data_IF_389532535406
#
_entry.id   IF_389532535406
#
_cell.length_a   1.000
_cell.length_b   1.000
_cell.length_c   1.000
_cell.angle_alpha   90.00
_cell.angle_beta   90.00
_cell.angle_gamma   90.00
#
_symmetry.space_group_name_H-M   'P 1'
#
loop_
_entity.id
_entity.type
_entity.pdbx_description
1 polymer ?
#
# COMPACT_ATOMS: atom_id res chain seq x y z
N UNK A 1 -25.49 6.03 -11.72
CA UNK A 1 -23.73 6.66 -12.00
C UNK A 1 -23.41 7.58 -13.26
N UNK A 2 -22.29 7.96 -12.88
CA UNK A 2 -21.67 9.72 -13.85
C UNK A 2 -20.89 8.44 -14.94
N UNK A 3 -20.73 9.50 -16.44
CA UNK A 3 -20.61 8.87 -17.47
C UNK A 3 -18.51 9.30 -17.34
N UNK A 4 -18.21 8.77 -18.52
CA UNK A 4 -16.75 9.11 -17.92
C UNK A 4 -15.88 10.46 -18.39
N UNK A 5 -16.86 11.32 -19.27
CA UNK A 5 -16.94 12.88 -19.23
C UNK A 5 -16.92 13.59 -18.46
N UNK A 6 -18.29 13.08 -17.64
CA UNK A 6 -19.05 14.12 -16.40
C UNK A 6 -17.63 13.44 -15.30
N UNK A 7 -17.12 12.49 -14.93
CA UNK A 7 -15.81 12.48 -14.37
C UNK A 7 -14.67 13.41 -14.42
N UNK A 8 -14.42 12.92 -15.98
CA UNK A 8 -13.26 13.92 -16.04
C UNK A 8 -12.73 15.42 -15.80
N UNK A 9 -14.28 15.85 -16.56
CA UNK A 9 -14.87 17.20 -15.81
C UNK A 9 -14.60 17.38 -14.33
N UNK A 10 -15.43 16.82 -13.50
CA UNK A 10 -15.03 16.70 -12.51
C UNK A 10 -13.71 17.07 -11.79
N UNK A 11 -13.02 16.13 -12.34
CA UNK A 11 -11.44 16.06 -12.07
C UNK A 11 -10.48 17.23 -12.44
N UNK A 12 -10.79 17.77 -13.93
CA UNK A 12 -10.68 19.25 -14.42
C UNK A 12 -10.70 20.04 -13.48
N UNK A 13 -12.11 20.33 -13.11
CA UNK A 13 -12.77 20.86 -11.70
C UNK A 13 -11.94 21.78 -10.64
N UNK A 14 -11.79 20.25 -10.19
CA UNK A 14 -11.10 20.20 -9.14
C UNK A 14 -9.45 20.71 -8.90
N UNK A 15 -8.71 20.04 -10.23
CA UNK A 15 -7.45 20.63 -10.72
C UNK A 15 -7.12 22.37 -10.50
N UNK A 16 -8.51 23.01 -11.63
CA UNK A 16 -8.19 23.96 -11.92
C UNK A 16 -8.73 25.12 -10.64
N UNK A 17 -9.30 24.84 -9.37
CA UNK A 17 -9.64 24.91 -7.99
C UNK A 17 -8.04 25.11 -7.22
N UNK A 18 -7.37 23.59 -7.34
CA UNK A 18 -6.48 23.51 -6.68
C UNK A 18 -4.72 24.35 -7.55
N UNK A 19 -4.91 24.79 -8.17
CA UNK A 19 -4.01 25.51 -9.44
C UNK A 19 -4.55 27.15 -8.51
N UNK A 20 -6.12 27.33 -8.43
CA UNK A 20 -6.14 28.52 -8.06
C UNK A 20 -6.11 29.62 -6.78
N UNK A 21 -6.09 27.90 -6.02
CA UNK A 21 -5.65 28.17 -4.33
C UNK A 21 -4.16 28.05 -4.11
N UNK A 22 -3.53 27.55 -4.69
CA UNK A 22 -1.85 27.35 -4.76
C UNK A 22 -1.72 28.97 -4.70
N UNK A 23 -2.19 29.76 -6.15
CA UNK A 23 -1.76 31.29 -6.41
C UNK A 23 -2.51 32.52 -5.44
N UNK A 24 -3.73 32.37 -5.12
CA UNK A 24 -4.70 32.87 -3.98
C UNK A 24 -4.51 32.92 -2.64
N UNK A 25 -4.80 31.80 -2.27
CA UNK A 25 -4.76 31.42 -0.52
C UNK A 25 -3.38 31.60 -0.19
N UNK A 26 -3.32 32.70 0.95
CA UNK A 26 -2.18 32.67 1.79
C UNK A 26 -1.31 31.55 2.28
N UNK A 27 -2.33 30.52 2.72
CA UNK A 27 -1.99 29.51 3.48
C UNK A 27 -1.14 28.47 2.59
N UNK A 28 -2.45 28.16 1.18
CA UNK A 28 -1.56 27.26 0.41
C UNK A 28 -0.20 27.46 -0.38
N UNK A 29 -0.25 28.93 -0.70
CA UNK A 29 0.98 29.53 -1.05
C UNK A 29 2.76 29.19 -0.43
N UNK A 30 2.09 28.66 1.20
CA UNK A 30 3.19 28.46 1.55
C UNK A 30 3.71 27.16 1.92
N UNK A 31 2.92 26.03 1.28
CA UNK A 31 2.50 25.25 1.71
C UNK A 31 3.94 24.44 1.01
N UNK A 32 5.10 23.57 1.63
CA UNK A 32 5.74 22.53 1.18
C UNK A 32 5.39 20.93 0.79
N UNK A 33 6.33 20.05 0.90
CA UNK A 33 6.36 18.39 0.59
C UNK A 33 6.29 18.19 2.34
N UNK A 34 7.16 19.03 3.43
CA UNK A 34 7.36 18.93 4.54
C UNK A 34 6.10 19.11 5.44
N UNK A 35 5.67 20.41 4.76
CA UNK A 35 4.27 21.14 5.90
C UNK A 35 3.50 20.31 5.36
N UNK A 36 3.05 19.76 4.24
CA UNK A 36 1.85 19.22 4.30
C UNK A 36 1.47 17.42 4.56
N UNK A 37 3.17 16.98 5.01
CA UNK A 37 3.40 15.55 4.99
C UNK A 37 2.13 15.01 6.55
N UNK A 38 2.05 16.02 7.67
CA UNK A 38 1.49 15.82 8.80
C UNK A 38 0.13 15.47 8.41
N UNK A 39 -0.29 16.11 7.72
CA UNK A 39 -2.04 16.59 7.62
C UNK A 39 -1.94 15.34 6.62
N UNK A 40 -1.15 14.87 5.70
CA UNK A 40 -1.45 13.65 4.67
C UNK A 40 -1.65 12.34 5.20
N UNK A 41 -0.73 11.93 6.44
CA UNK A 41 -0.81 10.91 7.55
C UNK A 41 -2.14 10.97 8.19
N UNK A 42 -2.30 12.36 8.68
CA UNK A 42 -4.04 12.18 9.40
C UNK A 42 -4.94 11.94 8.54
N UNK A 43 -5.08 12.30 7.35
CA UNK A 43 -6.17 12.36 6.31
C UNK A 43 -6.20 10.78 5.87
N UNK A 44 -4.83 10.43 5.76
CA UNK A 44 -5.04 8.54 5.56
C UNK A 44 -5.25 7.95 6.34
N UNK A 45 -4.93 8.48 7.55
CA UNK A 45 -5.83 7.96 8.97
C UNK A 45 -7.24 7.53 9.19
N UNK A 46 -7.85 9.00 8.92
CA UNK A 46 -9.57 9.16 8.91
C UNK A 46 -9.84 8.66 7.84
N UNK A 47 -9.53 8.58 6.68
CA UNK A 47 -9.71 7.76 5.44
C UNK A 47 -9.83 6.18 6.16
N UNK A 48 -8.93 5.44 6.79
CA UNK A 48 -8.60 4.18 7.57
C UNK A 48 -10.13 4.52 8.31
N UNK A 49 -10.32 4.99 9.25
CA UNK A 49 -10.82 5.07 10.24
C UNK A 49 -12.96 4.95 9.48
N UNK A 50 -12.93 5.72 8.80
CA UNK A 50 -14.33 5.75 7.81
C UNK A 50 -14.27 4.55 7.13
N UNK A 51 -13.65 3.89 6.65
CA UNK A 51 -13.64 2.73 5.89
C UNK A 51 -13.83 1.49 6.52
N UNK A 52 -13.09 1.49 7.83
CA UNK A 52 -13.70 0.39 9.47
C UNK A 52 -14.98 0.45 9.92
N UNK A 53 -15.56 2.22 9.94
CA UNK A 53 -17.03 2.06 10.31
C UNK A 53 -17.73 1.69 8.98
N UNK A 54 -17.74 1.73 7.47
CA UNK A 54 -18.34 1.53 6.66
C UNK A 54 -18.83 2.65 6.43
N UNK A 55 -18.71 3.85 6.60
CA UNK A 55 -19.30 5.48 6.48
C UNK A 55 -19.14 5.69 5.19
N UNK A 56 -19.95 5.57 4.58
CA UNK A 56 -19.92 5.91 2.92
C UNK A 56 -20.32 7.71 2.66
N UNK A 57 -20.30 8.32 3.69
CA UNK A 57 -20.36 9.81 3.68
C UNK A 57 -19.19 10.45 3.87
N UNK A 58 -18.71 9.47 5.02
CA UNK A 58 -17.26 9.96 5.11
C UNK A 58 -16.45 9.82 4.70
N UNK A 59 -16.05 8.06 4.36
CA UNK A 59 -15.39 7.67 3.31
C UNK A 59 -14.90 8.69 1.83
N UNK A 60 -16.26 9.24 1.36
CA UNK A 60 -16.36 10.16 0.51
C UNK A 60 -15.70 11.01 0.64
N UNK A 61 -15.94 12.11 1.97
CA UNK A 61 -14.91 12.85 2.05
C UNK A 61 -13.28 12.75 2.39
N UNK A 62 -13.18 11.85 3.15
CA UNK A 62 -11.63 11.37 3.65
C UNK A 62 -10.55 11.06 1.97
N UNK A 63 -11.72 10.57 1.08
CA UNK A 63 -11.18 9.91 -0.07
C UNK A 63 -10.78 11.84 -1.26
N UNK A 64 -11.70 12.79 -0.78
CA UNK A 64 -11.81 14.01 -1.39
C UNK A 64 -10.20 14.53 -0.73
N UNK A 65 -9.85 14.60 0.24
CA UNK A 65 -9.05 15.39 0.98
C UNK A 65 -7.84 14.40 1.07
N UNK A 66 -7.64 13.54 0.62
CA UNK A 66 -6.11 12.22 0.12
C UNK A 66 -6.09 12.79 -1.50
N UNK A 67 -7.27 12.78 -2.11
CA UNK A 67 -7.24 13.23 -3.86
C UNK A 67 -6.48 14.56 -3.52
N UNK A 68 -6.89 15.77 -2.86
CA UNK A 68 -6.39 16.99 -2.85
C UNK A 68 -5.30 17.15 -2.42
N UNK A 69 -4.37 16.37 -1.45
CA UNK A 69 -3.00 16.14 -0.91
C UNK A 69 -1.90 15.56 -2.30
N UNK A 70 -2.63 14.38 -2.89
CA UNK A 70 -2.30 13.90 -4.41
C UNK A 70 -1.79 15.09 -5.58
N UNK A 71 -2.70 16.12 -5.35
CA UNK A 71 -3.04 17.27 -6.47
C UNK A 71 -1.82 18.41 -5.82
N UNK A 72 -1.96 18.63 -5.00
CA UNK A 72 -1.77 19.28 -3.83
C UNK A 72 0.22 18.85 -4.06
N UNK A 73 0.73 18.21 -4.10
CA UNK A 73 2.23 17.69 -4.23
C UNK A 73 2.17 17.59 -5.47
N UNK A 74 1.36 17.25 -6.60
CA UNK A 74 1.96 17.56 -8.02
C UNK A 74 1.88 19.20 -8.68
N UNK A 75 1.10 19.80 -7.50
CA UNK A 75 1.49 21.38 -7.97
C UNK A 75 2.86 21.61 -7.62
N UNK A 76 3.55 21.64 -6.14
CA UNK A 76 4.57 21.57 -6.09
C UNK A 76 5.43 21.12 -6.78
N UNK A 77 5.61 20.07 -7.23
CA UNK A 77 6.50 19.11 -7.93
C UNK A 77 6.74 19.62 -9.86
N UNK A 78 5.80 20.57 -10.11
CA UNK A 78 5.25 21.29 -10.82
C UNK A 78 6.10 22.37 -10.73
N UNK A 79 6.04 23.22 -9.42
CA UNK A 79 6.51 24.60 -9.36
C UNK A 79 8.29 24.01 -9.55
N UNK A 80 9.08 23.11 -8.90
CA UNK A 80 10.03 22.48 -8.98
C UNK A 80 10.83 22.07 -10.00
N UNK A 81 10.03 21.74 -11.49
CA UNK A 81 9.99 21.32 -12.50
C UNK A 81 10.01 20.10 -12.39
N UNK A 82 9.63 19.40 -11.61
CA UNK A 82 10.23 17.72 -11.33
C UNK A 82 9.22 17.33 -12.28
N UNK A 83 7.61 16.79 -11.88
CA UNK A 83 6.73 16.52 -12.44
C UNK A 83 5.36 17.15 -12.05
N UNK A 84 4.34 16.92 -12.82
CA UNK A 84 3.11 17.35 -12.38
C UNK A 84 1.77 16.34 -12.13
N UNK A 85 1.09 16.58 -11.97
CA UNK A 85 -0.24 15.36 -12.22
C UNK A 85 -0.81 14.15 -13.09
N UNK A 86 0.36 15.07 -14.46
CA UNK A 86 -0.21 14.31 -15.77
C UNK A 86 0.81 13.11 -15.34
N UNK A 87 2.04 13.71 -15.22
CA UNK A 87 2.96 12.28 -14.44
C UNK A 87 2.94 11.53 -13.58
N UNK A 88 2.48 11.59 -13.03
CA UNK A 88 1.74 10.80 -11.67
C UNK A 88 0.81 9.98 -12.24
N UNK A 89 -0.56 9.99 -13.13
CA UNK A 89 -1.46 9.60 -13.33
C UNK A 89 -0.62 8.74 -14.74
N UNK A 90 0.34 8.84 -15.55
CA UNK A 90 0.60 8.39 -16.37
C UNK A 90 1.88 7.11 -15.47
N UNK A 91 2.33 7.55 -15.06
CA UNK A 91 3.55 6.33 -14.66
C UNK A 91 2.69 5.19 -13.56
N UNK A 92 1.70 5.28 -13.12
CA UNK A 92 0.80 4.50 -12.34
C UNK A 92 -0.32 4.00 -13.27
N UNK A 93 -0.66 3.96 -14.13
CA UNK A 93 -1.07 3.39 -15.38
C UNK A 93 -0.37 2.91 -15.71
N UNK A 94 0.71 3.06 -16.33
CA UNK A 94 1.72 2.51 -17.18
C UNK A 94 2.07 1.12 -16.12
N UNK A 95 2.31 1.66 -15.08
CA UNK A 95 3.04 0.49 -13.93
C UNK A 95 1.65 -0.32 -13.47
N UNK A 96 0.70 -0.55 -13.49
CA UNK A 96 -0.31 -1.26 -13.49
C UNK A 96 -0.90 -2.01 -14.85
N UNK A 97 -0.47 -1.49 -16.17
CA UNK A 97 -0.78 -2.29 -17.20
C UNK A 97 0.71 -3.43 -16.80
N UNK A 98 1.58 -3.19 -17.07
CA UNK A 98 3.20 -4.00 -17.02
C UNK A 98 2.69 -4.92 -15.58
N UNK A 99 2.34 -4.83 -14.60
CA UNK A 99 2.03 -5.64 -13.84
C UNK A 99 1.12 -6.71 -13.73
N UNK A 100 0.15 -6.50 -14.74
CA UNK A 100 -1.00 -7.61 -15.25
C UNK A 100 -0.90 -8.01 -17.10
N UNK A 101 0.48 -8.59 -17.02
CA UNK A 101 0.34 -9.28 -18.58
C UNK A 101 -0.47 -10.25 -18.66
N UNK A 102 -1.40 -10.69 -17.99
CA UNK A 102 -2.32 -11.54 -18.04
C UNK A 102 -3.86 -10.84 -18.69
N UNK A 103 -3.79 -9.59 -19.03
CA UNK A 103 -4.76 -8.64 -19.67
C UNK A 103 -4.06 -8.51 -21.09
N UNK A 104 -5.00 -8.81 -22.18
CA UNK A 104 -4.67 -8.36 -23.17
C UNK A 104 -5.14 -6.77 -23.68
N UNK A 105 -4.18 -5.91 -23.53
CA UNK A 105 -3.83 -4.50 -23.67
C UNK A 105 -4.40 -4.12 -25.45
N UNK A 106 -4.13 -5.25 -25.87
CA UNK A 106 -4.97 -4.76 -27.54
C UNK A 106 -6.04 -4.64 -27.53
N UNK A 107 -6.88 -5.27 -26.57
CA UNK A 107 -8.65 -5.50 -26.60
C UNK A 107 -9.36 -4.27 -26.16
N UNK A 108 -10.41 -4.25 -26.50
CA UNK A 108 -11.05 -3.42 -25.79
C UNK A 108 -11.02 -1.92 -25.50
N UNK A 109 -10.09 -0.88 -26.23
CA UNK A 109 -9.85 0.49 -25.50
C UNK A 109 -8.66 0.76 -26.75
N UNK A 110 -8.42 2.25 -26.59
CA UNK A 110 -6.95 2.99 -26.49
C UNK A 110 -6.14 2.81 -26.04
N UNK A 111 -5.70 2.12 -25.44
CA UNK A 111 -4.32 1.69 -24.47
C UNK A 111 -3.29 1.77 -25.26
N UNK A 112 -2.77 2.93 -24.34
CA UNK A 112 -1.24 3.63 -24.70
C UNK A 112 -0.33 3.58 -23.68
N UNK A 113 1.12 3.41 -23.44
CA UNK A 113 1.68 3.13 -22.91
C UNK A 113 2.63 4.58 -23.22
N UNK A 114 2.88 6.00 -21.49
CA UNK A 114 3.52 7.08 -21.60
C UNK A 114 4.71 6.61 -21.59
N UNK A 115 5.35 6.04 -20.57
CA UNK A 115 7.19 5.86 -21.04
C UNK A 115 7.78 5.19 -21.72
N UNK A 116 8.68 5.79 -22.55
CA UNK A 116 9.15 5.37 -23.52
C UNK A 116 10.04 4.60 -23.80
N UNK A 117 10.51 3.88 -22.75
CA UNK A 117 10.79 2.75 -22.55
C UNK A 117 10.27 1.25 -22.62
N UNK A 118 9.25 1.64 -22.96
CA UNK A 118 7.79 0.34 -22.58
C UNK A 118 7.21 0.24 -23.89
N UNK A 119 6.41 -0.82 -24.24
CA UNK A 119 5.48 -0.95 -25.24
C UNK A 119 4.98 -1.70 -25.19
N UNK A 120 3.68 -2.02 -26.09
CA UNK A 120 2.68 -3.57 -25.79
C UNK A 120 2.97 -3.55 -27.17
N UNK A 121 3.12 -5.34 -26.57
CA UNK A 121 3.92 -6.18 -27.93
C UNK A 121 2.55 -6.65 -28.69
N UNK A 122 2.86 -7.71 -29.42
CA UNK A 122 1.88 -8.58 -29.96
C UNK A 122 0.94 -9.19 -29.08
N UNK A 123 1.00 -9.86 -28.02
CA UNK A 123 0.40 -10.47 -27.20
C UNK A 123 -0.30 -9.38 -26.54
N UNK A 124 -0.61 -8.39 -26.65
CA UNK A 124 -1.15 -7.34 -25.92
C UNK A 124 -0.67 -7.16 -24.17
N UNK A 125 1.21 -7.20 -24.04
CA UNK A 125 1.80 -7.17 -22.73
C UNK A 125 2.23 -5.86 -22.74
N UNK A 126 2.53 -4.94 -21.75
CA UNK A 126 3.29 -4.13 -21.85
C UNK A 126 4.84 -4.53 -21.15
N UNK A 127 5.58 -4.52 -22.12
CA UNK A 127 7.31 -4.92 -21.46
C UNK A 127 7.83 -3.80 -21.92
N UNK A 128 9.18 -4.20 -21.56
CA UNK A 128 10.61 -2.78 -21.43
C UNK A 128 10.90 -3.10 -22.44
N UNK A 129 11.41 -1.99 -23.74
CA UNK A 129 12.36 -1.72 -24.73
C UNK A 129 14.34 -2.77 -24.18
N UNK A 130 14.44 -3.79 -24.67
CA UNK A 130 15.76 -4.09 -24.52
C UNK A 130 17.07 -3.08 -24.70
N UNK A 131 17.71 -2.67 -24.27
CA UNK A 131 19.05 -1.62 -24.26
C UNK A 131 19.59 -1.70 -26.16
N UNK A 132 19.66 -3.44 -26.32
CA UNK A 132 19.92 -3.58 -28.12
C UNK A 132 19.17 -2.73 -28.93
N UNK A 133 17.55 -3.11 -28.43
CA UNK A 133 16.59 -2.47 -29.26
C UNK A 133 16.80 -0.84 -29.68
N UNK A 134 17.54 0.07 -28.33
CA UNK A 134 17.80 1.54 -28.42
C UNK A 134 19.36 1.69 -29.30
N UNK A 135 19.97 0.82 -29.87
CA UNK A 135 21.34 0.67 -30.24
C UNK A 135 21.19 0.10 -32.19
N UNK A 136 20.64 -0.56 -31.96
CA UNK A 136 20.70 -1.56 -33.54
C UNK A 136 19.67 -2.57 -33.77
N UNK A 137 19.15 -2.75 -34.59
CA UNK A 137 17.72 -3.81 -35.20
C UNK A 137 18.63 -5.37 -34.72
N UNK A 138 18.42 -6.06 -33.65
CA UNK A 138 19.20 -7.13 -33.79
C UNK A 138 19.10 -8.01 -32.22
N UNK A 139 18.49 -8.83 -32.48
CA UNK A 139 18.32 -10.22 -31.33
C UNK A 139 18.84 -10.64 -30.01
N UNK A 140 18.09 -9.44 -28.68
CA UNK A 140 18.46 -9.85 -27.61
C UNK A 140 16.98 -9.52 -26.69
N UNK A 141 16.06 -8.89 -27.98
CA UNK A 141 14.36 -8.84 -27.15
C UNK A 141 14.08 -10.58 -26.94
N UNK A 142 14.25 -11.49 -27.60
CA UNK A 142 13.66 -12.62 -27.10
C UNK A 142 13.81 -13.25 -25.61
N UNK A 143 14.82 -13.04 -24.99
CA UNK A 143 15.16 -14.08 -24.07
C UNK A 143 13.78 -12.94 -22.88
N UNK A 144 13.47 -11.49 -22.64
CA UNK A 144 13.11 -11.09 -22.28
C UNK A 144 11.45 -10.75 -22.56
N UNK A 145 11.30 -10.82 -23.71
CA UNK A 145 9.46 -11.21 -24.05
C UNK A 145 9.50 -12.46 -23.95
N UNK A 146 10.45 -13.54 -23.61
CA UNK A 146 9.98 -14.72 -23.46
C UNK A 146 9.37 -15.43 -22.23
N UNK A 147 9.98 -14.35 -21.23
CA UNK A 147 9.56 -14.85 -19.20
C UNK A 147 8.26 -14.23 -19.26
N UNK A 148 8.37 -12.88 -20.20
CA UNK A 148 7.16 -12.16 -19.84
C UNK A 148 5.70 -12.81 -20.94
N UNK A 149 5.88 -13.48 -21.82
CA UNK A 149 4.72 -14.43 -22.87
C UNK A 149 4.81 -15.69 -21.59
N UNK A 150 5.58 -16.37 -21.12
CA UNK A 150 5.31 -17.15 -20.18
C UNK A 150 4.58 -16.81 -18.69
N UNK A 151 4.79 -15.39 -18.32
CA UNK A 151 3.71 -15.38 -17.17
C UNK A 151 2.54 -14.85 -17.86
N UNK A 152 1.91 -14.32 -19.28
CA UNK A 152 0.55 -13.70 -19.84
C UNK A 152 -0.02 -15.20 -20.74
N UNK A 153 0.62 -16.53 -20.72
CA UNK A 153 0.15 -17.67 -21.02
C UNK A 153 -0.60 -18.04 -19.38
N UNK A 154 -0.14 -17.79 -18.65
CA UNK A 154 -0.72 -18.68 -17.24
C UNK A 154 -1.59 -17.67 -16.88
N UNK A 155 -3.24 -17.14 -17.30
CA UNK A 155 -4.14 -16.35 -16.52
C UNK A 155 -4.25 -16.54 -15.03
N UNK A 156 -4.00 -16.22 -13.96
CA UNK A 156 -4.26 -16.59 -12.77
C UNK A 156 -5.26 -16.53 -12.47
N UNK A 157 -5.89 -17.94 -11.55
CA UNK A 157 -6.99 -18.47 -11.61
C UNK A 157 -7.57 -17.49 -10.56
N UNK A 158 -6.88 -17.11 -9.14
CA UNK A 158 -7.43 -16.43 -8.48
C UNK A 158 -6.64 -15.41 -7.68
N UNK A 159 -6.70 -14.63 -6.70
CA UNK A 159 -5.90 -13.12 -5.92
C UNK A 159 -4.88 -13.86 -5.70
N UNK A 160 -4.39 -14.87 -5.14
CA UNK A 160 -3.22 -14.94 -4.30
C UNK A 160 -2.12 -15.69 -5.71
N UNK A 161 -2.48 -16.10 -6.92
CA UNK A 161 -1.96 -16.60 -7.73
C UNK A 161 -1.53 -14.71 -8.48
N UNK A 162 -2.52 -13.81 -8.55
CA UNK A 162 -2.04 -12.83 -8.51
C UNK A 162 -1.22 -11.71 -8.17
N UNK A 163 -1.03 -12.10 -6.77
CA UNK A 163 0.06 -11.67 -5.84
C UNK A 163 1.52 -12.02 -6.09
N UNK A 164 1.09 -13.24 -5.86
CA UNK A 164 2.63 -14.09 -6.47
C UNK A 164 3.14 -13.24 -7.90
N UNK A 165 2.52 -13.21 -8.65
CA UNK A 165 2.72 -12.89 -9.52
C UNK A 165 3.24 -11.41 -10.08
N UNK A 166 2.61 -10.35 -9.21
CA UNK A 166 3.38 -9.14 -9.13
C UNK A 166 4.59 -9.30 -8.33
N UNK A 167 4.65 -10.19 -7.08
CA UNK A 167 5.98 -10.20 -6.71
C UNK A 167 6.96 -10.07 -7.81
N UNK A 168 6.83 -11.27 -8.44
CA UNK A 168 7.60 -11.85 -9.52
C UNK A 168 7.96 -10.12 -10.73
N UNK A 169 7.20 -10.02 -10.99
CA UNK A 169 7.29 -8.64 -11.55
C UNK A 169 7.59 -7.63 -11.15
N UNK A 170 7.36 -7.25 -9.95
CA UNK A 170 8.56 -6.14 -9.37
C UNK A 170 9.77 -6.57 -9.41
N UNK A 171 10.32 -7.39 -9.62
CA UNK A 171 11.64 -7.91 -9.76
C UNK A 171 12.32 -7.69 -10.96
N UNK A 172 11.00 -7.10 -12.23
CA UNK A 172 11.80 -7.41 -13.25
C UNK A 172 11.43 -5.83 -13.72
N UNK A 173 10.99 -5.32 -12.81
CA UNK A 173 11.03 -3.61 -13.11
C UNK A 173 12.89 -2.74 -13.24
N UNK A 174 12.71 -1.57 -13.72
CA UNK A 174 14.09 -0.99 -14.25
C UNK A 174 14.66 -0.41 -12.84
N UNK A 175 13.42 -0.26 -11.89
CA UNK A 175 13.91 0.41 -10.55
C UNK A 175 13.67 -0.72 -9.29
N UNK A 176 13.19 -1.55 -9.77
CA UNK A 176 12.74 -2.90 -9.14
C UNK A 176 14.17 -3.03 -7.68
N UNK A 177 13.39 -3.37 -6.86
CA UNK A 177 13.92 -3.49 -5.78
C UNK A 177 15.17 -4.65 -5.44
N UNK A 178 16.29 -4.87 -5.34
CA UNK A 178 17.56 -5.64 -5.25
C UNK A 178 17.29 -6.51 -4.17
N UNK A 179 16.74 -5.93 -3.09
CA UNK A 179 16.60 -6.92 -2.08
C UNK A 179 14.88 -7.28 -1.83
N UNK A 180 14.06 -8.69 -1.24
CA UNK A 180 12.58 -8.85 -1.65
C UNK A 180 12.04 -7.80 -0.33
N UNK A 181 12.86 -7.61 0.78
CA UNK A 181 12.45 -6.33 1.63
C UNK A 181 12.69 -4.58 1.74
N UNK A 182 13.86 -4.96 0.50
CA UNK A 182 13.96 -3.04 0.17
C UNK A 182 12.99 -2.11 -0.18
N UNK A 183 11.69 -2.83 -0.59
CA UNK A 183 10.40 -2.36 -1.03
C UNK A 183 9.89 -2.13 0.23
N UNK A 184 10.22 -2.47 1.34
CA UNK A 184 9.36 -1.98 2.82
C UNK A 184 9.67 -0.35 3.69
N UNK A 185 8.48 0.49 3.54
CA UNK A 185 9.19 1.92 3.98
C UNK A 185 9.27 1.37 5.36
N UNK A 186 10.24 2.48 5.78
CA UNK A 186 10.84 2.30 6.86
C UNK A 186 9.98 2.49 8.07
N UNK A 187 9.10 4.02 7.36
CA UNK A 187 7.63 5.17 8.50
C UNK A 187 6.82 4.17 8.49
N UNK A 188 6.78 2.99 8.11
CA UNK A 188 5.30 2.63 8.32
C UNK A 188 5.10 1.98 9.79
N UNK A 189 3.89 1.66 10.47
CA UNK A 189 3.51 2.04 11.91
C UNK A 189 4.13 0.35 11.86
N UNK A 190 4.64 -0.38 13.04
CA UNK A 190 5.46 -1.41 13.15
C UNK A 190 4.81 -2.51 13.09
N UNK A 191 3.22 -2.65 13.61
CA UNK A 191 2.37 -3.74 13.48
C UNK A 191 2.31 -4.43 11.90
N UNK A 192 2.04 -3.23 11.27
CA UNK A 192 1.66 -3.01 9.57
C UNK A 192 2.57 -3.59 9.15
N UNK A 193 3.91 -2.80 9.31
CA UNK A 193 5.44 -3.47 8.86
C UNK A 193 5.72 -4.65 8.91
N UNK A 194 5.46 -5.80 10.15
CA UNK A 194 5.72 -6.79 10.39
C UNK A 194 5.25 -7.33 9.75
N UNK A 195 3.80 -7.30 9.82
CA UNK A 195 2.91 -8.05 8.87
C UNK A 195 3.14 -8.31 6.99
N UNK A 196 3.79 -6.79 6.65
CA UNK A 196 3.99 -6.76 5.65
C UNK A 196 5.41 -7.19 5.26
N UNK A 197 6.57 -6.73 6.11
CA UNK A 197 7.69 -8.39 5.84
C UNK A 197 7.71 -9.51 6.12
N UNK A 198 6.47 -10.20 6.72
CA UNK A 198 6.60 -11.79 6.97
C UNK A 198 5.62 -12.33 5.30
N UNK A 199 4.79 -11.10 4.78
CA UNK A 199 4.06 -11.50 3.64
C UNK A 199 4.78 -11.19 2.38
N UNK A 200 6.09 -10.01 2.25
CA UNK A 200 7.08 -10.21 1.15
C UNK A 200 7.95 -11.48 1.38
N UNK A 201 8.11 -11.63 3.06
CA UNK A 201 9.26 -13.33 2.87
C UNK A 201 8.23 -14.82 2.20
N UNK A 202 6.75 -15.07 2.43
CA UNK A 202 6.13 -15.64 2.17
C UNK A 202 6.11 -16.02 0.49
N UNK A 203 6.18 -14.70 0.19
CA UNK A 203 5.63 -14.88 -1.77
C UNK A 203 6.78 -15.34 -2.33
N UNK A 204 8.66 -15.16 -1.84
CA UNK A 204 9.61 -15.91 -2.00
C UNK A 204 10.00 -17.26 -1.35
N UNK A 205 8.69 -17.81 -0.70
CA UNK A 205 9.19 -19.50 -0.43
C UNK A 205 9.34 -19.39 1.17
N UNK A 206 9.82 -18.10 1.63
CA UNK A 206 10.01 -18.49 3.08
C UNK A 206 8.76 -17.84 4.15
N UNK A 207 8.13 -19.74 4.26
CA UNK A 207 7.07 -19.50 5.05
C UNK A 207 7.15 -20.53 5.82
N UNK A 208 5.74 -20.86 6.71
CA UNK A 208 5.65 -21.90 7.42
C UNK A 208 5.11 -23.07 6.28
N UNK A 209 5.17 -24.02 6.35
CA UNK A 209 4.47 -25.78 5.69
C UNK A 209 3.49 -25.89 5.67
N UNK A 210 3.45 -26.09 7.45
CA UNK A 210 1.97 -26.12 8.34
C UNK A 210 1.53 -24.88 8.69
N UNK A 211 0.33 -24.44 8.60
CA UNK A 211 0.49 -22.96 9.50
C UNK A 211 -0.30 -23.60 11.05
N UNK A 212 -0.25 -24.37 11.46
CA UNK A 212 -0.40 -25.60 12.91
C UNK A 212 0.83 -24.67 13.24
N UNK A 213 2.07 -24.91 12.53
CA UNK A 213 3.55 -25.25 13.18
C UNK A 213 4.21 -23.67 13.91
N UNK A 214 3.07 -22.72 13.38
CA UNK A 214 3.40 -21.86 14.03
C UNK A 214 3.16 -21.18 15.69
N UNK A 215 2.07 -22.30 15.98
CA UNK A 215 2.01 -21.87 17.10
C UNK A 215 2.82 -22.56 18.15
N UNK A 216 4.08 -23.22 17.89
CA UNK A 216 5.32 -23.92 18.72
C UNK A 216 5.83 -22.85 19.00
N UNK A 217 6.05 -21.95 18.18
CA UNK A 217 6.58 -20.44 17.85
C UNK A 217 6.15 -19.81 18.93
N UNK A 218 4.85 -19.32 18.71
CA UNK A 218 4.26 -18.34 19.68
C UNK A 218 4.75 -18.65 20.88
N UNK A 219 4.56 -20.24 21.17
CA UNK A 219 4.60 -20.42 22.88
C UNK A 219 5.74 -20.62 23.16
N UNK A 220 7.30 -20.65 22.25
CA UNK A 220 8.28 -20.59 22.63
C UNK A 220 8.73 -18.90 22.97
N UNK A 221 8.21 -17.96 22.09
CA UNK A 221 8.25 -16.54 22.13
C UNK A 221 8.01 -15.86 23.64
N UNK A 222 6.72 -16.73 24.09
CA UNK A 222 5.90 -16.22 25.06
C UNK A 222 6.62 -16.72 26.27
N UNK A 223 7.43 -18.01 26.13
CA UNK A 223 7.98 -18.41 27.52
C UNK A 223 9.45 -17.97 27.65
N UNK A 224 10.15 -17.25 26.45
CA UNK A 224 10.98 -16.83 26.78
C UNK A 224 10.93 -15.27 27.09
N UNK A 225 9.69 -14.52 26.54
CA UNK A 225 9.19 -13.18 27.50
C UNK A 225 8.82 -13.50 28.67
N UNK A 226 8.62 -14.39 29.36
CA UNK A 226 8.43 -14.56 30.78
C UNK A 226 9.66 -14.97 31.45
N UNK A 227 10.41 -16.04 30.78
CA UNK A 227 11.92 -15.79 31.58
C UNK A 227 12.61 -15.01 31.64
N UNK A 228 12.41 -14.08 30.48
CA UNK A 228 13.42 -12.26 30.46
C UNK A 228 12.36 -11.95 32.07
N UNK A 229 11.26 -11.47 31.92
CA UNK A 229 10.30 -10.78 32.29
C UNK A 229 10.76 -11.49 34.12
N UNK A 230 10.38 -12.69 34.35
CA UNK A 230 11.42 -13.14 35.48
C UNK A 230 12.53 -12.86 36.63
N UNK A 231 13.55 -12.42 35.26
CA UNK A 231 14.67 -11.98 35.35
C UNK A 231 14.93 -10.57 36.01
N UNK A 232 13.63 -9.60 35.31
CA UNK A 232 13.64 -8.01 35.62
C UNK A 232 14.73 -7.73 34.63
N UNK A 233 15.05 -8.06 33.55
CA UNK A 233 15.67 -7.70 32.73
C UNK A 233 14.81 -6.99 31.59
N UNK A 234 14.32 -5.18 31.78
CA UNK A 234 14.30 -4.79 31.07
C UNK A 234 14.47 -4.69 29.54
N UNK A 235 15.86 -4.57 29.65
CA UNK A 235 16.38 -4.96 28.37
C UNK A 235 15.89 -5.96 26.92
N UNK A 236 16.30 -6.96 27.66
CA UNK A 236 16.19 -8.36 26.91
C UNK A 236 14.34 -8.94 27.09
N UNK A 237 13.73 -8.47 27.98
CA UNK A 237 12.32 -8.75 28.10
C UNK A 237 11.49 -7.54 27.07
N UNK A 238 12.16 -6.53 27.13
CA UNK A 238 11.97 -5.89 25.04
C UNK A 238 12.07 -6.47 24.37
N UNK A 239 13.12 -7.17 24.07
CA UNK A 239 13.33 -7.89 22.69
C UNK A 239 12.67 -9.10 22.70
N UNK A 240 12.32 -9.71 23.95
CA UNK A 240 11.09 -11.05 23.24
C UNK A 240 9.94 -10.65 23.18
N UNK A 241 9.55 -9.65 24.10
CA UNK A 241 8.20 -9.23 24.12
C UNK A 241 7.71 -8.53 22.01
N UNK A 242 9.22 -7.67 21.46
CA UNK A 242 9.16 -7.60 20.22
C UNK A 242 9.15 -9.14 19.25
N UNK A 243 9.76 -10.60 19.43
CA UNK A 243 9.69 -11.80 18.93
C UNK A 243 8.21 -11.87 18.91
N UNK A 244 8.04 -12.27 20.21
CA UNK A 244 6.59 -12.78 20.70
C UNK A 244 5.35 -11.84 19.93
N UNK A 245 5.51 -10.88 19.99
CA UNK A 245 4.47 -9.67 19.12
C UNK A 245 4.52 -9.91 17.52
N UNK A 246 5.84 -10.40 16.97
CA UNK A 246 6.40 -11.01 15.52
C UNK A 246 5.59 -11.75 15.15
N UNK A 247 5.32 -12.87 16.25
CA UNK A 247 5.08 -14.43 15.85
C UNK A 247 3.75 -14.74 16.25
N UNK A 248 2.99 -13.86 16.85
CA UNK A 248 1.67 -13.19 16.66
C UNK A 248 1.03 -12.83 15.58
N UNK A 249 1.90 -12.02 15.07
CA UNK A 249 1.69 -11.39 13.44
C UNK A 249 1.65 -12.31 12.40
N UNK A 250 2.64 -13.36 12.62
CA UNK A 250 2.85 -14.33 11.69
C UNK A 250 1.42 -15.41 11.31
N UNK A 251 1.11 -15.75 12.74
CA UNK A 251 0.01 -16.46 12.87
C UNK A 251 -0.99 -16.04 12.68
N UNK A 252 -1.36 -14.88 12.75
CA UNK A 252 -2.83 -13.99 12.42
C UNK A 252 -2.82 -14.14 10.86
N UNK A 253 -1.48 -14.04 10.14
CA UNK A 253 -0.98 -14.04 8.78
C UNK A 253 -1.50 -15.59 7.77
N UNK A 254 -0.94 -16.52 8.65
CA UNK A 254 -0.91 -17.52 8.45
C UNK A 254 -2.76 -18.36 8.33
N UNK A 255 -3.39 -17.49 9.29
CA UNK A 255 -4.93 -17.32 9.50
C UNK A 255 -5.58 -16.92 8.32
N UNK A 256 -4.76 -15.80 7.51
CA UNK A 256 -5.85 -14.53 6.86
C UNK A 256 -5.98 -13.66 7.57
N UNK A 257 -6.08 -13.49 8.83
CA UNK A 257 -6.36 -12.18 10.18
C UNK A 257 -5.67 -11.33 9.46
N UNK A 258 -6.01 -10.27 9.09
CA UNK A 258 -5.74 -8.80 9.68
C UNK A 258 -5.50 -8.36 11.16
N UNK A 259 -4.50 -8.64 11.35
CA UNK A 259 -3.90 -8.30 12.66
C UNK A 259 -4.03 -6.93 13.08
N UNK A 260 -4.07 -5.95 12.28
CA UNK A 260 -4.01 -4.74 12.31
C UNK A 260 -5.76 -4.23 13.17
N UNK A 261 -6.43 -4.45 12.04
CA UNK A 261 -7.58 -4.69 11.95
C UNK A 261 -8.76 -4.61 12.99
N UNK A 262 -7.89 -6.46 13.34
CA UNK A 262 -8.58 -7.18 14.99
C UNK A 262 -8.02 -6.17 15.96
N UNK A 263 -6.70 -5.81 16.21
CA UNK A 263 -6.36 -4.80 17.72
C UNK A 263 -7.79 -3.71 17.19
N UNK A 264 -7.73 -2.93 16.27
CA UNK A 264 -8.56 -1.64 16.19
C UNK A 264 -10.01 -2.24 16.22
N UNK A 265 -10.66 -3.18 15.91
CA UNK A 265 -12.27 -4.11 16.59
C UNK A 265 -12.05 -3.85 18.02
N UNK A 266 -10.64 -4.08 18.64
CA UNK A 266 -11.21 -4.57 20.39
C UNK A 266 -10.64 -3.53 21.23
N UNK A 267 -9.73 -2.16 20.26
CA UNK A 267 -9.82 -1.19 21.05
C UNK A 267 -11.03 0.05 21.01
N UNK A 268 -11.87 -0.59 19.40
CA UNK A 268 -13.62 0.13 19.67
C UNK A 268 -14.27 -0.17 20.42
N UNK A 269 -14.05 -1.62 20.93
CA UNK A 269 -15.03 -2.57 21.76
C UNK A 269 -14.54 -2.10 23.12
N UNK A 270 -13.59 -2.11 23.15
CA UNK A 270 -13.11 -1.25 24.69
C UNK A 270 -13.40 -0.22 25.11
N UNK A 271 -13.02 1.13 24.13
CA UNK A 271 -13.60 2.59 23.77
C UNK A 271 -14.99 2.60 24.47
N UNK A 272 -16.15 1.94 23.47
CA UNK A 272 -17.37 1.82 23.89
C UNK A 272 -18.03 1.36 25.31
N UNK A 273 -17.41 0.41 25.66
CA UNK A 273 -17.67 -0.25 26.83
C UNK A 273 -16.76 0.47 28.05
N UNK A 274 -15.95 1.12 28.07
CA UNK A 274 -15.44 2.08 29.10
C UNK A 274 -16.32 3.32 29.40
N UNK A 275 -17.28 3.75 27.84
CA UNK A 275 -17.61 5.12 28.38
C UNK A 275 -19.00 5.09 28.33
N UNK A 276 -19.61 3.75 28.45
CA UNK A 276 -20.77 3.11 28.91
C UNK A 276 -20.37 3.38 30.54
N UNK A 277 -19.52 2.60 31.06
CA UNK A 277 -19.11 2.65 32.32
C UNK A 277 -19.09 4.02 32.98
N UNK A 278 -18.28 5.21 32.31
CA UNK A 278 -18.16 6.11 32.50
C UNK A 278 -19.32 7.15 32.67
N UNK A 279 -20.30 7.05 31.79
CA UNK A 279 -21.68 7.84 31.83
C UNK A 279 -22.27 6.67 32.87
N UNK A 280 -22.55 5.65 33.12
CA UNK A 280 -23.41 5.11 34.24
C UNK A 280 -22.98 5.86 35.78
N UNK A 281 -21.42 6.01 35.55
CA UNK A 281 -20.86 6.41 36.98
C UNK A 281 -21.04 7.72 37.24
N UNK A 282 -21.19 8.63 36.63
CA UNK A 282 -21.37 9.79 36.45
C UNK A 282 -22.64 9.99 36.76
N UNK A 283 -23.62 9.58 35.90
CA UNK A 283 -25.54 9.52 36.45
C UNK A 283 -25.26 9.35 37.98
N UNK A 284 -24.16 8.29 38.49
CA UNK A 284 -24.77 7.93 40.03
C UNK A 284 -24.30 8.99 41.04
N UNK A 285 -23.69 10.24 40.02
CA UNK A 285 -23.04 10.83 41.15
C UNK A 285 -21.65 10.52 41.57
N UNK A 286 -20.71 9.48 40.70
CA UNK A 286 -19.60 8.71 41.34
C UNK A 286 -18.60 9.33 40.27
N UNK A 287 -17.52 10.07 40.99
CA UNK A 287 -16.13 9.59 40.02
C UNK A 287 -15.92 8.45 39.68
N UNK A 288 -15.10 8.14 38.40
CA UNK A 288 -13.90 6.58 37.93
C UNK A 288 -12.65 7.25 38.87
N UNK A 289 -12.25 7.96 39.88
CA UNK A 289 -11.27 8.06 40.88
C UNK A 289 -11.31 7.43 41.72
#
# INVERSE_FOLDING_TARGET
>A
MHTKEEKLAAFSRLLDVQDRLRIQCPWDKKQTFESLRPNTIEETFELCDALMKRDYKDIKKELGDVLEHVMFYSIIGREDGEFDICDVCNQEADKLMFRHPFINWNEEGDWTVSNPDMYINEAGQVVYRSIEEKADKGNSAEASAEKTKALGENKPKNAAAVEKTWEQIKQQEKDGNERVLSGVPNSLPSLIKAYRIQDKARNVGFDWQKKEDVWDKVYEEIAELKAELAKEDKENSTKELGDFLFSVINAARLYKLNPDNALEHTNQKFIRRFNYVEDHSLKQGKNLK
#
